data_IF_090575148051
#
_entry.id   IF_090575148051
#
_cell.length_a   1.000
_cell.length_b   1.000
_cell.length_c   1.000
_cell.angle_alpha   90.00
_cell.angle_beta   90.00
_cell.angle_gamma   90.00
#
_symmetry.space_group_name_H-M   'P 1'
#
loop_
_entity.id
_entity.type
_entity.pdbx_description
1 polymer ?
#
# COMPACT_ATOMS: atom_id res chain seq x y z
N UNK A 1 -30.41 11.40 -15.42
CA UNK A 1 -29.63 10.71 -14.18
C UNK A 1 -29.84 9.13 -14.17
N UNK A 2 -29.07 8.35 -14.48
CA UNK A 2 -29.27 7.30 -14.64
C UNK A 2 -27.85 6.02 -13.80
N UNK A 3 -28.65 4.90 -13.10
CA UNK A 3 -28.43 4.43 -11.75
C UNK A 3 -27.74 3.01 -12.69
N UNK A 4 -26.19 2.69 -12.07
CA UNK A 4 -25.47 1.11 -12.51
C UNK A 4 -25.32 0.51 -10.53
N UNK A 5 -25.16 -0.88 -10.55
CA UNK A 5 -24.66 -1.66 -9.33
C UNK A 5 -23.70 -2.31 -9.87
N UNK A 6 -22.71 -2.55 -9.79
CA UNK A 6 -21.46 -3.20 -9.55
C UNK A 6 -20.95 -3.74 -8.35
N UNK A 7 -20.75 -5.14 -8.46
CA UNK A 7 -20.27 -5.85 -7.74
C UNK A 7 -18.67 -5.62 -7.33
N UNK A 8 -18.23 -4.61 -6.72
CA UNK A 8 -16.92 -4.10 -6.03
C UNK A 8 -16.76 -4.89 -5.03
N UNK A 9 -15.35 -5.71 -4.67
CA UNK A 9 -15.05 -5.87 -3.26
C UNK A 9 -15.66 -6.67 -2.44
N UNK A 10 -16.61 -7.90 -3.06
CA UNK A 10 -17.42 -8.45 -2.04
C UNK A 10 -19.00 -7.78 -1.69
N UNK A 11 -18.63 -6.40 -2.31
CA UNK A 11 -20.02 -5.80 -2.30
C UNK A 11 -20.57 -5.05 -3.43
N UNK A 12 -22.07 -5.07 -3.01
CA UNK A 12 -22.68 -4.22 -4.14
C UNK A 12 -22.71 -2.29 -4.39
N UNK A 13 -21.97 -2.03 -5.18
CA UNK A 13 -22.17 -0.32 -5.23
C UNK A 13 -22.76 0.27 -6.11
N UNK A 14 -22.60 1.00 -6.04
CA UNK A 14 -24.05 2.18 -7.10
C UNK A 14 -22.99 3.18 -7.71
N UNK A 15 -23.18 3.16 -8.57
CA UNK A 15 -22.51 4.01 -9.57
C UNK A 15 -23.59 4.88 -10.31
N UNK A 16 -23.53 6.22 -10.58
CA UNK A 16 -24.56 7.12 -10.93
C UNK A 16 -24.04 8.13 -11.67
N UNK A 17 -24.44 8.41 -12.93
CA UNK A 17 -24.69 8.81 -14.43
C UNK A 17 -25.27 10.14 -13.89
N UNK A 18 -24.81 11.83 -13.63
CA UNK A 18 -25.45 12.98 -13.87
C UNK A 18 -25.79 12.97 -15.68
N UNK A 19 -26.50 14.44 -15.36
CA UNK A 19 -27.02 14.86 -16.50
C UNK A 19 -25.70 15.39 -17.52
N UNK A 20 -24.57 15.64 -17.10
CA UNK A 20 -23.14 16.06 -17.63
C UNK A 20 -22.71 14.70 -17.94
N UNK A 21 -22.95 13.78 -17.77
CA UNK A 21 -22.10 12.27 -18.20
C UNK A 21 -21.38 12.51 -17.23
N UNK A 22 -20.89 12.77 -15.87
CA UNK A 22 -20.10 12.25 -14.88
C UNK A 22 -20.53 11.27 -13.77
N UNK A 23 -19.70 10.39 -13.44
CA UNK A 23 -19.95 9.15 -13.22
C UNK A 23 -19.29 9.58 -11.35
N UNK A 24 -20.46 8.73 -10.91
CA UNK A 24 -20.27 9.47 -9.07
C UNK A 24 -20.64 8.49 -8.54
N UNK A 25 -19.76 7.79 -8.18
CA UNK A 25 -19.43 6.64 -7.17
C UNK A 25 -19.96 7.20 -5.75
N UNK A 26 -21.02 6.34 -5.37
CA UNK A 26 -21.61 6.59 -4.35
C UNK A 26 -21.14 5.95 -2.69
N UNK A 27 -20.43 5.02 -3.23
CA UNK A 27 -19.77 3.82 -2.24
C UNK A 27 -18.71 4.13 -2.03
N UNK A 28 -17.52 4.82 -2.88
CA UNK A 28 -16.23 5.03 -2.61
C UNK A 28 -15.86 6.67 -2.69
N UNK A 29 -14.92 7.11 -2.16
CA UNK A 29 -14.49 8.54 -2.11
C UNK A 29 -12.98 8.69 -3.55
N UNK A 30 -13.35 9.88 -4.08
CA UNK A 30 -12.64 9.96 -5.28
C UNK A 30 -11.10 9.75 -4.67
N UNK A 31 -10.86 9.55 -3.68
CA UNK A 31 -9.30 9.66 -3.14
C UNK A 31 -9.39 8.30 -3.38
N UNK A 32 -10.34 7.23 -2.77
CA UNK A 32 -10.04 5.83 -2.46
C UNK A 32 -9.84 5.26 -4.60
N UNK A 33 -10.49 5.69 -5.30
CA UNK A 33 -10.47 5.19 -6.77
C UNK A 33 -9.24 5.89 -7.73
N UNK A 34 -8.72 6.92 -7.17
CA UNK A 34 -7.51 7.80 -7.53
C UNK A 34 -6.52 6.82 -6.91
N UNK A 35 -6.52 6.35 -5.35
CA UNK A 35 -5.29 5.21 -5.48
C UNK A 35 -5.66 3.94 -6.22
N UNK A 36 -6.59 3.13 -6.29
CA UNK A 36 -6.61 2.30 -6.51
C UNK A 36 -5.98 2.39 -8.12
N UNK A 37 -6.28 2.81 -8.89
CA UNK A 37 -5.99 3.72 -9.91
C UNK A 37 -4.53 3.78 -10.39
N UNK A 38 -4.26 4.40 -9.23
CA UNK A 38 -2.46 4.50 -9.54
C UNK A 38 -1.77 3.47 -9.27
N UNK A 39 -1.84 1.96 -8.14
CA UNK A 39 -1.43 1.26 -7.72
C UNK A 39 -1.85 0.31 -9.12
N UNK A 40 -3.04 0.14 -9.74
CA UNK A 40 -2.89 -0.55 -11.17
C UNK A 40 -1.72 -0.29 -12.03
N UNK A 41 -1.67 1.40 -12.23
CA UNK A 41 -0.52 2.01 -13.57
C UNK A 41 1.05 1.11 -12.24
N UNK A 42 1.02 0.86 -10.93
CA UNK A 42 2.58 0.44 -10.84
C UNK A 42 2.58 -1.20 -10.73
N UNK A 43 1.53 -1.92 -11.65
CA UNK A 43 1.84 -3.16 -12.04
C UNK A 43 0.76 -4.36 -11.34
N UNK A 44 -0.08 -3.45 -10.63
CA UNK A 44 -1.54 -4.36 -9.37
C UNK A 44 -2.53 -4.62 -10.44
N UNK A 45 -2.43 -6.30 -10.09
CA UNK A 45 -3.28 -7.08 -11.32
C UNK A 45 -4.95 -7.22 -10.17
N UNK A 46 -4.49 -7.07 -8.87
CA UNK A 46 -6.04 -6.71 -7.96
C UNK A 46 -6.33 -4.96 -7.49
N UNK A 47 -7.27 -5.08 -8.45
CA UNK A 47 -7.79 -3.78 -8.23
C UNK A 47 -9.54 -3.73 -8.09
N UNK A 48 -10.07 -3.07 -7.30
CA UNK A 48 -11.81 -2.74 -7.62
C UNK A 48 -11.92 -2.38 -8.77
N UNK A 49 -12.98 -2.81 -8.95
CA UNK A 49 -13.93 -3.03 -10.00
C UNK A 49 -14.27 -1.50 -10.58
N UNK A 50 -14.47 -0.57 -9.05
CA UNK A 50 -15.29 0.31 -9.69
C UNK A 50 -13.99 1.15 -10.19
N UNK A 51 -12.17 1.08 -9.70
CA UNK A 51 -11.54 1.70 -10.24
C UNK A 51 -11.22 1.47 -11.48
N UNK A 52 -10.74 0.11 -12.20
CA UNK A 52 -11.24 -0.20 -13.48
C UNK A 52 -12.50 0.24 -13.95
N UNK A 53 -13.68 0.16 -14.07
CA UNK A 53 -14.32 1.19 -14.63
C UNK A 53 -14.46 2.44 -15.18
N UNK A 54 -14.01 3.32 -13.90
CA UNK A 54 -12.89 4.85 -13.63
C UNK A 54 -11.92 5.23 -14.66
N UNK A 55 -11.08 3.80 -14.81
CA UNK A 55 -9.49 4.07 -15.71
C UNK A 55 -10.01 3.94 -16.87
N UNK A 56 -11.06 2.55 -17.49
CA UNK A 56 -11.46 2.44 -18.69
C UNK A 56 -11.82 3.58 -19.77
N UNK A 57 -13.05 4.27 -18.46
CA UNK A 57 -13.88 5.39 -19.05
C UNK A 57 -12.49 6.18 -19.40
N UNK A 58 -11.81 6.67 -18.55
CA UNK A 58 -11.24 7.88 -18.65
C UNK A 58 -9.84 7.62 -19.86
N UNK A 59 -9.71 6.54 -20.22
CA UNK A 59 -8.88 5.93 -21.11
C UNK A 59 -9.22 5.19 -22.37
N UNK A 60 -10.13 5.64 -22.38
CA UNK A 60 -10.99 4.63 -23.60
C UNK A 60 -10.27 5.73 -24.79
N UNK A 61 -9.94 5.42 -26.01
CA UNK A 61 -10.32 5.76 -27.48
C UNK A 61 -11.64 6.26 -27.73
N UNK A 62 -11.70 7.40 -28.18
CA UNK A 62 -12.75 7.97 -28.37
C UNK A 62 -13.72 6.87 -29.68
N UNK A 63 -13.20 5.89 -30.40
CA UNK A 63 -13.60 4.42 -31.23
C UNK A 63 -13.65 3.48 -30.60
N UNK A 64 -13.48 3.17 -29.17
CA UNK A 64 -13.05 1.41 -29.09
C UNK A 64 -14.92 1.19 -28.61
N UNK A 65 -15.20 0.14 -29.40
CA UNK A 65 -16.36 -0.55 -28.77
C UNK A 65 -15.73 -1.84 -27.30
N UNK A 66 -15.98 -1.36 -26.45
CA UNK A 66 -15.47 -2.57 -25.41
C UNK A 66 -16.75 -3.40 -24.98
N UNK A 67 -16.92 -4.40 -25.12
CA UNK A 67 -17.16 -5.76 -25.16
C UNK A 67 -17.89 -6.01 -23.18
N UNK A 68 -18.46 -5.16 -23.05
CA UNK A 68 -19.33 -5.48 -21.81
C UNK A 68 -20.89 -6.24 -21.77
N UNK A 69 -21.05 -6.77 -20.71
CA UNK A 69 -22.37 -7.93 -20.79
C UNK A 69 -23.17 -7.26 -20.83
N UNK A 70 -24.56 -7.47 -21.24
CA UNK A 70 -25.84 -7.03 -22.37
C UNK A 70 -26.16 -5.70 -21.58
N UNK A 71 -26.38 -5.66 -20.24
CA UNK A 71 -27.05 -4.69 -19.51
C UNK A 71 -25.94 -2.95 -18.99
N UNK A 72 -24.83 -3.16 -19.97
CA UNK A 72 -24.06 -2.06 -19.95
C UNK A 72 -24.06 -1.28 -21.11
N UNK A 73 -25.01 -1.60 -22.17
CA UNK A 73 -24.93 -1.00 -23.40
C UNK A 73 -25.65 0.66 -23.39
N UNK A 74 -26.47 1.02 -22.54
CA UNK A 74 -27.28 2.13 -22.59
C UNK A 74 -26.43 2.97 -21.92
N UNK A 75 -25.33 2.77 -20.41
CA UNK A 75 -24.28 3.52 -20.18
C UNK A 75 -24.06 3.99 -21.12
N UNK A 76 -23.11 3.49 -22.07
CA UNK A 76 -22.15 4.13 -23.40
C UNK A 76 -22.69 5.52 -24.30
N UNK A 77 -23.71 5.46 -24.51
CA UNK A 77 -24.62 5.96 -25.11
C UNK A 77 -24.84 7.62 -24.85
N UNK A 78 -25.19 7.33 -23.63
CA UNK A 78 -25.62 8.43 -22.69
C UNK A 78 -24.29 9.23 -22.46
N UNK A 79 -23.34 8.10 -22.02
CA UNK A 79 -21.67 9.19 -21.66
C UNK A 79 -21.38 9.56 -22.73
N UNK A 80 -21.56 9.43 -23.94
CA UNK A 80 -20.70 9.83 -25.09
C UNK A 80 -21.64 11.39 -25.72
N UNK A 81 -22.97 10.75 -25.22
CA UNK A 81 -23.69 12.43 -25.59
C UNK A 81 -23.68 13.47 -24.84
N UNK A 82 -22.97 13.36 -23.87
CA UNK A 82 -23.47 14.47 -22.48
C UNK A 82 -21.56 14.91 -22.83
N UNK A 83 -20.57 13.94 -23.07
CA UNK A 83 -19.36 14.36 -23.07
C UNK A 83 -18.69 15.09 -24.34
N UNK A 84 -19.77 14.30 -25.48
CA UNK A 84 -19.49 15.29 -27.12
C UNK A 84 -20.31 17.07 -26.69
N UNK A 85 -21.42 17.48 -26.03
CA UNK A 85 -21.73 18.39 -25.55
C UNK A 85 -20.79 19.22 -24.67
N UNK A 86 -19.84 18.74 -23.80
CA UNK A 86 -18.94 19.41 -23.05
C UNK A 86 -17.78 19.71 -23.80
N UNK A 87 -17.46 18.61 -24.56
CA UNK A 87 -15.81 18.82 -25.76
C UNK A 87 -16.13 20.39 -26.17
N UNK A 88 -17.57 20.80 -26.50
CA UNK A 88 -17.34 21.76 -27.67
C UNK A 88 -17.22 22.99 -26.70
N UNK A 89 -16.96 23.06 -25.72
CA UNK A 89 -17.19 23.88 -24.50
C UNK A 89 -15.93 24.67 -23.74
N UNK A 90 -15.17 23.41 -24.52
CA UNK A 90 -13.86 23.40 -22.71
C UNK A 90 -12.36 23.39 -23.97
N UNK A 91 -12.84 23.70 -25.56
CA UNK A 91 -11.77 24.03 -26.31
C UNK A 91 -10.85 25.28 -26.14
N UNK A 92 -11.10 26.47 -24.97
CA UNK A 92 -10.83 27.88 -24.66
C UNK A 92 -9.95 27.69 -23.72
N UNK A 93 -9.97 26.74 -22.68
CA UNK A 93 -9.40 26.95 -21.46
C UNK A 93 -7.84 25.40 -21.04
N UNK A 94 -6.84 25.24 -21.52
CA UNK A 94 -5.88 24.87 -20.82
C UNK A 94 -4.11 25.60 -21.14
N UNK A 95 -3.85 26.22 -20.72
CA UNK A 95 -2.27 26.30 -20.23
C UNK A 95 -2.16 26.33 -18.90
N UNK A 96 -1.47 25.50 -18.15
CA UNK A 96 -1.23 25.49 -16.94
C UNK A 96 -1.58 24.63 -16.04
N UNK A 97 -0.78 23.66 -15.48
CA UNK A 97 -0.35 23.59 -13.87
C UNK A 97 -0.11 21.60 -14.16
N UNK A 98 1.14 21.34 -14.17
CA UNK A 98 2.04 20.52 -13.90
C UNK A 98 3.27 20.64 -13.73
N UNK A 99 3.00 20.03 -12.73
CA UNK A 99 4.28 20.33 -11.11
C UNK A 99 4.40 20.21 -10.04
N UNK A 100 2.89 20.73 -9.61
CA UNK A 100 2.56 20.67 -7.80
C UNK A 100 1.96 19.28 -7.60
N UNK A 101 1.57 18.69 -8.16
CA UNK A 101 0.14 17.09 -7.89
C UNK A 101 1.45 15.99 -7.25
N UNK A 102 2.24 15.85 -8.56
CA UNK A 102 3.38 14.67 -8.25
C UNK A 102 4.09 14.74 -6.64
N UNK A 103 4.41 15.81 -6.22
CA UNK A 103 4.77 15.55 -5.02
C UNK A 103 4.22 15.13 -3.58
N UNK A 104 3.12 15.53 -3.58
CA UNK A 104 1.95 15.43 -2.86
C UNK A 104 1.54 14.05 -2.80
N UNK A 105 1.22 13.41 -4.07
CA UNK A 105 1.14 11.87 -4.06
C UNK A 105 2.11 10.82 -3.52
N UNK A 106 3.21 11.29 -3.84
CA UNK A 106 4.37 10.35 -3.66
C UNK A 106 4.36 10.03 -1.81
N UNK A 107 4.34 11.83 -1.64
CA UNK A 107 4.30 11.71 0.06
C UNK A 107 3.42 10.92 0.90
N UNK A 108 1.90 11.07 0.57
CA UNK A 108 0.72 10.10 0.74
C UNK A 108 1.36 8.73 0.13
N UNK A 109 1.84 8.12 -0.55
CA UNK A 109 1.98 6.73 -0.64
C UNK A 109 3.00 6.29 0.59
N UNK A 110 4.20 7.47 0.65
CA UNK A 110 5.16 6.52 1.56
C UNK A 110 4.48 7.06 2.95
N UNK A 111 3.85 7.78 3.50
CA UNK A 111 2.66 7.60 4.67
C UNK A 111 2.01 6.77 4.77
N UNK A 112 1.30 6.00 3.76
CA UNK A 112 0.48 4.79 3.39
C UNK A 112 1.15 3.97 4.00
N UNK A 113 2.31 3.58 3.08
CA UNK A 113 2.93 2.29 3.35
C UNK A 113 3.58 2.74 4.94
N UNK A 114 4.47 3.70 5.18
CA UNK A 114 4.82 3.57 6.30
C UNK A 114 3.79 3.21 7.68
N UNK A 115 2.64 3.77 7.85
CA UNK A 115 1.61 3.34 8.50
C UNK A 115 1.20 1.59 8.21
N UNK A 116 1.03 1.26 7.27
CA UNK A 116 1.45 0.08 6.86
C UNK A 116 2.34 -1.16 7.86
N UNK A 117 3.18 -0.47 7.23
CA UNK A 117 4.72 -1.30 8.22
C UNK A 117 4.45 -0.96 9.79
N UNK A 118 4.20 0.39 10.73
CA UNK A 118 3.82 0.42 12.17
C UNK A 118 2.81 -0.52 12.37
N UNK A 119 1.76 -0.32 11.50
CA UNK A 119 0.72 -1.80 12.10
C UNK A 119 1.25 -3.06 12.01
N UNK A 120 2.56 -3.89 11.24
CA UNK A 120 2.59 -4.75 10.71
C UNK A 120 3.24 -4.88 12.07
N UNK A 121 4.22 -4.12 12.55
CA UNK A 121 5.01 -4.18 13.18
C UNK A 121 4.69 -4.50 14.55
N UNK A 122 3.56 -3.29 15.12
CA UNK A 122 2.65 -3.27 16.44
C UNK A 122 1.79 -4.65 16.49
N UNK A 123 1.23 -4.84 15.65
CA UNK A 123 -0.04 -5.72 15.66
C UNK A 123 0.43 -7.33 15.39
N UNK A 124 1.19 -8.00 14.74
CA UNK A 124 1.79 -9.03 14.33
C UNK A 124 3.53 -9.86 14.24
N UNK A 125 4.15 -8.57 14.93
CA UNK A 125 5.31 -9.08 14.74
C UNK A 125 5.69 -9.86 16.17
N UNK A 126 6.65 -10.44 15.71
CA UNK A 126 7.76 -11.28 17.22
C UNK A 126 8.70 -10.61 17.85
N UNK A 127 8.70 -9.48 17.26
CA UNK A 127 9.55 -8.52 17.97
C UNK A 127 9.63 -7.59 19.42
N UNK A 128 10.46 -7.88 20.44
CA UNK A 128 10.07 -7.30 21.46
C UNK A 128 9.99 -5.93 21.76
N UNK A 129 8.97 -5.35 22.44
CA UNK A 129 9.39 -4.04 22.27
C UNK A 129 9.27 -3.93 24.04
N UNK A 130 9.81 -2.48 24.47
CA UNK A 130 9.97 -2.25 26.54
C UNK A 130 9.09 -2.09 26.81
N UNK A 131 7.95 -3.65 27.63
CA UNK A 131 7.04 -2.88 28.77
C UNK A 131 7.00 -2.69 29.67
N UNK A 132 7.28 -1.01 30.16
CA UNK A 132 7.23 -0.78 31.23
C UNK A 132 5.95 0.46 31.95
N UNK A 133 5.95 -0.44 33.32
CA UNK A 133 4.62 0.44 33.69
C UNK A 133 3.99 1.38 34.49
N UNK A 134 5.67 2.10 34.41
CA UNK A 134 6.34 2.65 36.07
C UNK A 134 6.63 3.81 35.18
N UNK A 135 7.14 4.22 34.24
CA UNK A 135 7.75 5.30 33.10
C UNK A 135 7.32 5.01 31.62
N UNK A 136 6.22 6.63 31.05
CA UNK A 136 5.96 6.20 29.74
C UNK A 136 6.83 6.09 28.64
N UNK A 137 7.58 5.09 28.22
CA UNK A 137 7.88 4.44 27.28
C UNK A 137 7.67 4.20 26.36
N UNK A 138 7.63 5.51 25.76
CA UNK A 138 7.65 5.43 23.75
C UNK A 138 8.05 4.32 23.26
N UNK A 139 7.67 3.28 22.57
CA UNK A 139 8.31 2.38 21.78
C UNK A 139 8.28 3.40 20.34
N UNK A 140 9.00 3.44 19.98
CA UNK A 140 9.56 4.41 18.61
C UNK A 140 9.89 3.17 17.36
N UNK A 141 9.17 3.44 16.15
CA UNK A 141 9.25 2.60 15.00
C UNK A 141 9.61 3.91 14.12
N UNK A 142 10.87 3.87 13.69
CA UNK A 142 10.98 4.85 12.64
C UNK A 142 11.51 3.90 11.12
N UNK A 143 10.36 4.70 10.47
CA UNK A 143 10.83 3.76 8.33
C UNK A 143 11.25 4.94 7.79
N UNK A 144 12.19 4.57 7.33
CA UNK A 144 12.97 5.30 6.39
C UNK A 144 13.16 4.78 4.81
N UNK A 145 12.87 5.55 4.02
CA UNK A 145 12.66 5.18 2.56
C UNK A 145 14.43 5.02 1.82
N UNK A 146 14.94 4.12 2.02
CA UNK A 146 16.37 3.64 1.04
C UNK A 146 16.80 3.21 0.76
N UNK A 147 17.64 2.86 -0.33
CA UNK A 147 17.68 2.18 -1.30
C UNK A 147 18.41 1.16 -0.51
N UNK A 148 19.06 0.89 0.33
CA UNK A 148 20.12 -0.39 1.03
C UNK A 148 19.00 -1.31 2.12
N UNK A 149 18.06 -2.22 2.12
CA UNK A 149 17.30 -2.57 2.78
C UNK A 149 17.95 -3.42 4.48
N UNK A 150 17.58 -2.62 5.75
CA UNK A 150 18.08 -3.16 6.63
C UNK A 150 17.20 -2.85 7.66
N UNK A 151 17.43 -3.13 8.91
CA UNK A 151 16.82 -2.78 10.05
C UNK A 151 17.90 -3.49 11.58
N UNK A 152 17.38 -2.28 12.32
CA UNK A 152 17.92 -2.09 13.63
C UNK A 152 16.99 -2.51 14.95
N UNK A 153 17.31 -2.56 16.19
CA UNK A 153 16.62 -2.25 17.44
C UNK A 153 17.35 -2.37 18.13
N UNK A 154 17.26 -0.47 18.99
CA UNK A 154 17.99 0.07 20.12
C UNK A 154 17.03 -0.21 21.18
N UNK A 155 17.54 -0.69 22.17
CA UNK A 155 16.80 -0.26 23.35
C UNK A 155 17.96 0.98 24.13
N UNK A 156 17.16 1.73 25.51
CA UNK A 156 18.26 2.60 26.06
C UNK A 156 17.03 2.69 27.38
N UNK A 157 17.81 2.69 28.52
CA UNK A 157 17.63 3.08 30.06
C UNK A 157 16.58 4.08 30.19
N UNK A 158 15.50 4.98 30.31
CA UNK A 158 14.80 6.48 30.82
C UNK A 158 14.56 6.04 32.26
N UNK A 159 14.44 7.42 32.60
CA UNK A 159 13.99 7.40 33.95
C UNK A 159 13.00 8.20 34.34
N UNK A 160 11.89 7.85 35.02
CA UNK A 160 10.79 8.54 35.24
C UNK A 160 10.50 10.35 35.88
N UNK A 161 10.27 11.06 35.36
CA UNK A 161 10.67 12.72 35.70
C UNK A 161 11.00 12.71 37.23
N UNK A 162 10.82 11.86 38.34
CA UNK A 162 10.86 12.35 39.59
C UNK A 162 12.06 11.83 40.16
N UNK A 163 13.06 10.70 38.82
CA UNK A 163 14.37 10.24 38.99
C UNK A 163 14.30 8.54 39.61
N UNK A 164 12.95 8.52 40.27
CA UNK A 164 12.99 6.98 41.24
C UNK A 164 12.81 5.80 40.98
N UNK A 165 12.26 5.97 39.18
CA UNK A 165 12.26 4.55 38.30
C UNK A 165 12.65 4.84 37.22
N UNK A 166 12.97 3.58 37.11
CA UNK A 166 14.11 3.65 35.92
C UNK A 166 13.39 2.08 34.63
N UNK A 167 13.10 2.51 33.49
CA UNK A 167 12.50 1.49 32.31
C UNK A 167 13.67 1.68 31.46
N UNK A 168 13.11 0.84 30.34
CA UNK A 168 14.06 0.39 28.97
C UNK A 168 12.57 1.58 28.00
N UNK A 169 13.17 2.13 27.01
CA UNK A 169 12.69 2.54 25.89
C UNK A 169 13.28 1.73 24.43
N UNK A 170 12.75 1.18 23.74
CA UNK A 170 13.03 0.70 22.25
C UNK A 170 13.07 1.72 21.22
N UNK A 171 13.45 1.49 20.24
CA UNK A 171 13.20 2.22 18.74
C UNK A 171 13.95 0.88 17.91
N UNK A 172 12.81 0.55 16.85
CA UNK A 172 12.94 -0.03 15.69
C UNK A 172 12.91 1.01 14.66
N UNK A 173 14.62 0.90 13.79
CA UNK A 173 14.92 1.54 12.57
C UNK A 173 14.35 0.64 11.37
N UNK A 174 13.77 0.48 10.72
CA UNK A 174 13.32 0.11 9.30
C UNK A 174 13.76 1.06 8.15
N UNK A 175 14.90 0.54 7.12
CA UNK A 175 15.17 1.23 6.01
C UNK A 175 14.67 0.45 4.99
N UNK A 176 13.92 0.80 4.17
CA UNK A 176 13.50 -0.17 2.68
C UNK A 176 13.53 0.77 1.45
N UNK A 177 13.59 0.16 0.38
CA UNK A 177 12.81 1.23 -0.79
C UNK A 177 11.39 1.02 -0.62
N UNK A 178 10.97 1.65 -0.18
CA UNK A 178 9.06 1.88 0.22
C UNK A 178 8.25 1.25 -0.74
N UNK A 179 8.47 1.87 -1.92
CA UNK A 179 7.91 1.19 -3.30
C UNK A 179 8.07 0.24 -3.61
N UNK A 180 9.41 -0.30 -3.91
CA UNK A 180 9.59 -1.34 -4.13
C UNK A 180 9.39 -2.63 -3.12
N UNK A 181 9.63 -2.59 -1.82
CA UNK A 181 9.00 -3.25 -1.02
C UNK A 181 7.52 -3.93 -0.66
N UNK A 182 6.70 -2.64 -1.09
CA UNK A 182 5.62 -2.47 -1.10
C UNK A 182 4.66 -3.61 -2.27
N UNK A 183 5.17 -3.55 -3.76
CA UNK A 183 4.84 -3.99 -4.47
C UNK A 183 5.63 -5.36 -4.27
N UNK A 184 6.67 -5.86 -3.98
CA UNK A 184 7.45 -7.04 -4.32
C UNK A 184 7.34 -7.76 -3.16
N UNK A 185 6.88 -7.58 -1.81
CA UNK A 185 7.00 -8.29 -0.34
C UNK A 185 5.27 -7.92 0.06
N UNK A 186 4.64 -6.62 0.48
CA UNK A 186 3.73 -6.61 0.51
C UNK A 186 3.16 -7.31 -0.34
N UNK A 187 2.47 -6.71 -0.82
CA UNK A 187 1.34 -7.62 -2.18
C UNK A 187 1.43 -9.23 -2.30
N UNK A 188 2.81 -9.48 -2.61
CA UNK A 188 3.17 -11.04 -2.28
C UNK A 188 2.60 -11.51 -1.25
N UNK A 189 2.17 -10.79 -0.13
CA UNK A 189 1.49 -11.77 1.57
C UNK A 189 2.70 -12.16 1.74
N UNK A 190 4.28 -11.42 2.23
CA UNK A 190 5.31 -11.89 2.54
C UNK A 190 6.24 -10.81 3.47
N UNK A 191 5.47 -9.77 3.63
CA UNK A 191 5.68 -8.60 4.54
C UNK A 191 6.29 -9.65 6.21
N UNK A 192 5.04 -9.96 6.42
CA UNK A 192 5.40 -11.15 7.75
C UNK A 192 5.59 -12.46 7.45
N UNK A 193 6.43 -13.33 7.65
CA UNK A 193 6.48 -14.72 8.17
C UNK A 193 7.40 -15.25 9.25
N UNK A 194 5.86 -15.95 9.53
CA UNK A 194 5.94 -16.70 11.30
C UNK A 194 6.61 -15.54 12.27
N UNK A 195 5.93 -14.37 12.16
CA UNK A 195 6.12 -12.77 12.78
C UNK A 195 7.11 -12.33 12.31
N UNK A 196 8.43 -12.57 11.54
CA UNK A 196 9.65 -12.34 11.09
C UNK A 196 9.06 -11.21 10.25
N UNK A 197 9.73 -10.03 10.33
CA UNK A 197 9.76 -8.87 9.42
C UNK A 197 10.61 -8.81 7.68
N UNK A 198 9.95 -9.22 6.59
CA UNK A 198 10.91 -9.15 5.35
C UNK A 198 11.48 -8.39 4.85
N UNK A 199 12.45 -8.08 4.62
CA UNK A 199 12.98 -6.82 3.88
C UNK A 199 13.24 -6.62 2.75
N UNK A 200 13.87 -7.74 2.05
CA UNK A 200 13.96 -7.88 0.67
C UNK A 200 13.85 -9.26 0.30
N UNK A 201 13.78 -9.77 -0.81
CA UNK A 201 13.94 -10.78 -1.62
C UNK A 201 14.80 -10.74 -2.72
N UNK A 202 16.51 -11.79 -2.47
CA UNK A 202 16.84 -11.54 -2.87
C UNK A 202 17.44 -12.63 -4.03
N UNK A 203 16.73 -13.81 -3.76
CA UNK A 203 16.62 -14.52 -5.07
C UNK A 203 15.14 -15.54 -5.06
N UNK A 204 14.76 -15.76 -5.98
CA UNK A 204 13.41 -16.40 -6.33
C UNK A 204 13.68 -17.89 -7.19
N UNK A 205 13.08 -18.73 -6.54
CA UNK A 205 13.43 -20.15 -6.86
C UNK A 205 11.85 -20.43 -6.65
N UNK A 206 11.71 -22.07 -7.77
CA UNK A 206 10.12 -22.10 -8.19
C UNK A 206 9.60 -22.73 -6.52
N UNK A 207 10.66 -23.51 -5.76
CA UNK A 207 10.12 -23.77 -4.35
C UNK A 207 9.85 -22.86 -3.48
N UNK A 208 10.89 -22.25 -3.21
CA UNK A 208 11.24 -21.37 -1.78
C UNK A 208 11.77 -19.44 -2.58
N UNK A 209 11.60 -18.58 -1.76
CA UNK A 209 12.39 -17.45 -1.53
C UNK A 209 13.53 -17.62 -0.57
N UNK A 210 14.53 -16.87 -1.22
CA UNK A 210 15.94 -16.31 -0.26
C UNK A 210 15.29 -15.19 0.02
N UNK A 211 15.69 -14.23 1.37
CA UNK A 211 15.00 -12.91 0.93
C UNK A 211 16.04 -12.71 2.48
N UNK A 212 16.08 -11.49 2.64
CA UNK A 212 16.50 -11.05 3.93
C UNK A 212 15.32 -10.14 4.67
N UNK A 213 15.37 -10.80 5.83
CA UNK A 213 14.51 -10.75 6.81
C UNK A 213 15.32 -10.27 8.61
N UNK A 214 14.60 -9.47 9.05
CA UNK A 214 14.84 -9.00 10.59
C UNK A 214 15.50 -10.15 11.38
N UNK A 215 16.08 -10.57 11.76
CA UNK A 215 16.66 -11.85 12.56
C UNK A 215 16.26 -11.24 14.43
N UNK A 216 15.56 -11.85 15.43
CA UNK A 216 15.97 -11.00 16.63
C UNK A 216 17.47 -12.24 17.39
N UNK A 217 18.03 -10.73 17.68
CA UNK A 217 18.92 -11.71 18.60
C UNK A 217 19.04 -11.40 19.76
N UNK A 218 19.92 -11.56 20.84
CA UNK A 218 20.06 -11.55 22.25
C UNK A 218 19.23 -10.03 22.61
N UNK A 219 18.42 -10.47 23.27
CA UNK A 219 17.75 -9.01 24.14
C UNK A 219 16.56 -8.44 23.12
N UNK A 220 17.07 -7.18 23.11
CA UNK A 220 16.19 -6.03 22.40
C UNK A 220 17.04 -6.20 20.61
N UNK A 221 17.80 -6.48 20.56
CA UNK A 221 18.35 -6.48 19.27
C UNK A 221 18.17 -7.52 18.01
N UNK A 222 17.62 -6.47 16.97
CA UNK A 222 17.17 -7.26 15.27
C UNK A 222 18.29 -6.98 14.74
N UNK A 223 18.55 -7.54 13.33
CA UNK A 223 19.72 -7.42 12.76
C UNK A 223 19.32 -8.12 11.34
N UNK A 224 19.34 -7.71 10.44
CA UNK A 224 19.24 -8.37 8.86
C UNK A 224 20.02 -9.84 8.50
N UNK A 225 19.20 -10.50 8.37
CA UNK A 225 19.91 -12.13 8.27
C UNK A 225 19.30 -12.53 6.79
N UNK A 226 19.64 -13.49 6.26
CA UNK A 226 19.55 -13.88 5.17
C UNK A 226 18.52 -15.35 5.62
N UNK A 227 17.31 -15.47 4.84
CA UNK A 227 16.51 -16.44 5.51
C UNK A 227 15.66 -17.44 4.12
N UNK A 228 15.97 -18.71 4.46
CA UNK A 228 14.66 -19.41 3.52
C UNK A 228 13.25 -19.51 3.59
N UNK A 229 12.31 -18.70 2.60
CA UNK A 229 11.00 -18.78 2.80
C UNK A 229 10.49 -20.23 1.50
N UNK A 230 9.57 -21.00 2.11
CA UNK A 230 9.04 -22.18 1.36
C UNK A 230 7.65 -21.96 1.20
N UNK A 231 7.26 -21.66 -0.55
CA UNK A 231 6.44 -21.56 -0.94
C UNK A 231 5.60 -21.98 -0.67
N UNK A 232 5.50 -22.94 -0.60
CA UNK A 232 3.95 -24.03 -0.01
C UNK A 232 3.62 -24.00 1.34
N UNK A 233 4.13 -23.74 2.29
CA UNK A 233 3.46 -23.44 3.96
C UNK A 233 3.88 -22.29 4.32
N UNK A 234 4.55 -21.43 3.40
CA UNK A 234 5.35 -19.97 4.08
C UNK A 234 5.76 -19.96 5.55
N UNK A 235 6.83 -20.94 5.68
CA UNK A 235 7.38 -21.03 6.88
C UNK A 235 9.09 -20.65 6.83
N UNK A 236 9.57 -19.74 7.62
CA UNK A 236 11.04 -19.41 7.34
C UNK A 236 11.82 -20.04 7.87
N UNK A 237 13.16 -19.90 6.97
CA UNK A 237 14.53 -20.80 8.03
C UNK A 237 15.07 -20.12 8.07
N UNK A 238 16.46 -19.80 9.28
CA UNK A 238 17.79 -19.00 8.87
C UNK A 238 18.30 -20.02 7.82
N UNK A 239 19.25 -19.28 7.43
CA UNK A 239 20.61 -19.64 6.30
C UNK A 239 21.65 -19.27 7.30
N UNK A 240 22.49 -19.91 7.50
CA UNK A 240 23.62 -20.09 8.40
C UNK A 240 24.89 -18.80 7.35
N UNK A 241 25.00 -17.72 8.44
CA UNK A 241 25.94 -16.62 7.99
C UNK A 241 27.42 -18.00 7.72
N UNK A 242 28.10 -17.96 6.51
CA UNK A 242 29.20 -18.21 6.17
C UNK A 242 29.94 -17.01 6.60
#
# INVERSE_FOLDING_TARGET
MQTFVINCMRKKHTITVNDKGQLIFLDHTKEELETEIALMQLGTNKISKCAKVLYQIRHLPKDVKINFAKEEKDLKTFIIEKQTLHAKRDLKKQKNTCISIKGQLRSKIYSRIKKTIKDLFLKQSTYRFANNRWVDSENLITIINAETPDINQKSWRIWSRNGKWSGNSTEITVSVPLVHWYNHIYQKGLALVDGTFILDILEEAPDHFIVLAGKKGRGFSIEPCKAKINKNNKSLKWLKQV
#
